data_IF_056912044100
#
_entry.id   IF_056912044100
#
_cell.length_a   1.000
_cell.length_b   1.000
_cell.length_c   1.000
_cell.angle_alpha   90.00
_cell.angle_beta   90.00
_cell.angle_gamma   90.00
#
_symmetry.space_group_name_H-M   'P 1'
#
loop_
_entity.id
_entity.type
_entity.pdbx_description
1 polymer ?
#
# COMPACT_ATOMS: atom_id res chain seq x y z
N UNK A 1 -14.23 -22.96 19.10
CA UNK A 1 -13.52 -21.72 19.60
C UNK A 1 -12.81 -20.73 18.93
N UNK A 2 -13.26 -19.51 18.42
CA UNK A 2 -12.44 -18.31 18.22
C UNK A 2 -11.22 -17.68 18.66
N UNK A 3 -10.36 -17.54 17.96
CA UNK A 3 -9.14 -16.97 18.28
C UNK A 3 -9.31 -15.69 18.29
N UNK A 4 -8.47 -14.94 18.99
CA UNK A 4 -8.85 -13.65 19.08
C UNK A 4 -7.44 -12.73 18.30
N UNK A 5 -7.51 -12.00 17.43
CA UNK A 5 -6.29 -11.19 17.01
C UNK A 5 -4.87 -11.42 17.31
N UNK A 6 -4.62 -11.03 17.88
CA UNK A 6 -3.89 -11.04 19.31
C UNK A 6 -3.33 -12.29 19.36
N UNK A 7 -3.71 -13.79 19.04
CA UNK A 7 -3.66 -14.91 19.49
C UNK A 7 -3.15 -16.11 18.27
N UNK A 8 -2.98 -14.92 17.38
CA UNK A 8 -2.55 -15.41 16.14
C UNK A 8 -0.90 -15.24 16.12
N UNK A 9 -0.90 -16.49 15.02
CA UNK A 9 1.39 -16.39 14.99
C UNK A 9 1.04 -15.09 14.00
N UNK A 10 0.49 -14.78 13.41
CA UNK A 10 0.85 -13.59 12.17
C UNK A 10 0.76 -12.70 12.66
N UNK A 11 -0.58 -11.90 13.69
CA UNK A 11 -0.09 -11.33 14.12
C UNK A 11 0.79 -10.78 15.34
N UNK A 12 1.14 -12.21 15.74
CA UNK A 12 2.37 -11.51 16.79
C UNK A 12 3.63 -11.17 15.51
N UNK A 13 3.49 -11.96 14.72
CA UNK A 13 4.75 -11.32 13.93
C UNK A 13 4.53 -10.17 13.20
N UNK A 14 3.29 -9.41 12.96
CA UNK A 14 3.50 -8.12 12.66
C UNK A 14 3.40 -6.95 13.83
N UNK A 15 3.27 -7.72 14.68
CA UNK A 15 3.25 -6.62 16.08
C UNK A 15 5.09 -6.71 15.89
N UNK A 16 5.91 -7.67 15.57
CA UNK A 16 6.88 -7.56 16.60
C UNK A 16 7.73 -6.66 15.53
N UNK A 17 7.53 -6.54 13.79
CA UNK A 17 7.78 -5.77 12.87
C UNK A 17 7.62 -4.34 13.12
N UNK A 18 6.41 -4.39 13.88
CA UNK A 18 5.93 -2.86 14.20
C UNK A 18 6.97 -2.35 14.83
N UNK A 19 6.96 -2.88 15.83
CA UNK A 19 8.21 -2.66 17.06
C UNK A 19 9.61 -2.57 16.96
N UNK A 20 10.18 -2.70 15.36
CA UNK A 20 11.32 -2.58 15.17
C UNK A 20 11.03 -0.85 14.43
N UNK A 21 9.96 -0.93 13.89
CA UNK A 21 10.03 1.19 13.27
C UNK A 21 10.59 1.84 14.12
N UNK A 22 11.68 2.99 13.79
CA UNK A 22 11.67 4.09 14.58
C UNK A 22 9.92 4.58 14.13
N UNK A 23 10.47 5.95 14.80
CA UNK A 23 8.80 6.96 15.49
C UNK A 23 8.38 7.29 14.23
N UNK A 24 9.32 8.07 13.38
CA UNK A 24 8.65 8.65 12.13
C UNK A 24 8.44 7.53 11.18
N UNK A 25 8.98 6.33 11.20
CA UNK A 25 8.57 4.93 10.30
C UNK A 25 7.45 5.27 10.56
N UNK A 26 6.87 4.71 12.55
CA UNK A 26 5.68 3.80 12.75
C UNK A 26 4.73 5.16 12.13
N UNK A 27 4.55 6.13 12.58
CA UNK A 27 3.91 7.08 12.18
C UNK A 27 3.38 7.45 10.82
N UNK A 28 4.48 7.28 10.28
CA UNK A 28 3.97 7.28 8.29
C UNK A 28 3.02 5.83 8.47
N UNK A 29 3.86 4.66 8.68
CA UNK A 29 2.81 3.34 8.64
C UNK A 29 1.56 3.22 8.79
N UNK A 30 1.04 4.49 9.92
CA UNK A 30 -0.23 4.73 10.63
C UNK A 30 -0.76 5.46 9.69
N UNK A 31 -0.31 6.31 9.08
CA UNK A 31 -0.83 7.26 8.11
C UNK A 31 -1.17 6.42 6.70
N UNK A 32 -0.21 5.41 6.35
CA UNK A 32 -1.00 4.44 5.12
C UNK A 32 -1.70 3.51 5.44
N UNK A 33 -1.69 3.47 6.73
CA UNK A 33 -3.00 2.22 6.86
C UNK A 33 -4.12 3.28 7.45
N UNK A 34 -4.38 4.11 7.34
CA UNK A 34 -5.93 4.92 7.71
C UNK A 34 -6.03 5.44 6.50
N UNK A 35 -5.31 5.30 5.30
CA UNK A 35 -5.63 5.49 3.83
C UNK A 35 -6.29 3.99 3.29
N UNK A 36 -5.85 2.79 3.78
CA UNK A 36 -5.91 1.53 3.14
C UNK A 36 -7.32 1.28 3.54
N UNK A 37 -7.33 1.29 5.20
CA UNK A 37 -8.70 1.50 5.31
C UNK A 37 -10.14 1.62 4.72
N UNK A 38 -10.00 2.59 3.96
CA UNK A 38 -11.07 3.19 3.17
C UNK A 38 -11.50 1.50 2.80
N UNK A 39 -10.37 1.08 1.70
CA UNK A 39 -10.63 -0.13 1.24
C UNK A 39 -11.21 -1.15 1.62
N UNK A 40 -11.64 -1.07 2.46
CA UNK A 40 -12.18 -2.14 3.63
C UNK A 40 -13.25 -2.12 3.92
N UNK A 41 -13.44 -0.54 4.23
CA UNK A 41 -14.67 -0.18 4.01
C UNK A 41 -15.97 0.55 3.63
N UNK A 42 -15.22 0.66 2.19
CA UNK A 42 -16.07 1.75 1.34
C UNK A 42 -15.59 0.50 0.03
N UNK A 43 -16.78 0.35 -0.65
CA UNK A 43 -17.03 -0.66 -1.48
C UNK A 43 -16.49 -0.31 -2.65
N UNK A 44 -16.85 1.51 -2.77
CA UNK A 44 -16.38 2.40 -4.06
C UNK A 44 -15.03 2.51 -3.67
N UNK A 45 -14.16 2.18 -3.32
CA UNK A 45 -12.84 2.46 -2.71
C UNK A 45 -12.08 1.27 -3.32
N UNK A 46 -11.18 1.75 -4.38
CA UNK A 46 -10.03 0.69 -4.68
C UNK A 46 -8.80 0.54 -4.84
N UNK A 47 -7.72 -0.07 -4.40
CA UNK A 47 -6.19 0.13 -4.01
C UNK A 47 -5.67 -0.69 -4.43
N UNK A 48 -4.58 -0.30 -4.89
CA UNK A 48 -3.12 -1.16 -5.59
C UNK A 48 -2.02 -0.94 -4.63
N UNK A 49 -1.52 -2.00 -4.40
CA UNK A 49 0.28 -1.72 -3.82
C UNK A 49 1.02 -2.43 -4.58
N UNK A 50 2.08 -1.78 -4.97
CA UNK A 50 3.16 -2.31 -5.72
C UNK A 50 4.31 -2.14 -4.70
N UNK A 51 5.24 -3.10 -5.03
CA UNK A 51 6.27 -3.13 -4.00
C UNK A 51 7.52 -3.58 -5.03
N UNK A 52 8.55 -3.28 -5.03
CA UNK A 52 9.84 -3.56 -5.72
C UNK A 52 11.29 -3.31 -4.82
N UNK A 53 11.70 -4.58 -4.85
CA UNK A 53 12.79 -4.59 -4.12
C UNK A 53 14.40 -4.49 -5.14
N UNK A 54 15.07 -3.69 -4.62
CA UNK A 54 16.09 -3.32 -5.95
C UNK A 54 17.10 -4.68 -5.72
N UNK A 55 17.49 -4.54 -7.13
CA UNK A 55 18.16 -5.71 -7.33
C UNK A 55 17.35 -7.32 -8.02
N UNK A 56 16.34 -7.17 -7.44
CA UNK A 56 15.49 -8.10 -8.24
C UNK A 56 14.54 -7.91 -9.35
N UNK A 57 14.36 -8.88 -10.02
CA UNK A 57 13.28 -8.68 -11.15
C UNK A 57 11.96 -8.78 -10.60
N UNK A 58 11.04 -8.08 -11.50
CA UNK A 58 9.70 -8.13 -11.09
C UNK A 58 9.02 -6.93 -9.66
N UNK A 59 7.76 -7.49 -9.64
CA UNK A 59 7.58 -6.94 -8.87
C UNK A 59 6.16 -7.38 -7.80
N UNK A 60 5.38 -7.01 -6.57
CA UNK A 60 4.73 -7.21 -6.22
C UNK A 60 3.53 -6.33 -5.88
N UNK A 61 2.85 -7.17 -6.52
CA UNK A 61 1.56 -6.15 -6.86
C UNK A 61 0.07 -6.98 -6.03
N UNK A 62 -0.26 -5.99 -5.29
CA UNK A 62 -1.54 -6.38 -4.16
C UNK A 62 -2.60 -5.58 -4.42
N UNK A 63 -3.69 -6.37 -5.36
CA UNK A 63 -5.16 -5.50 -5.16
C UNK A 63 -5.68 -5.74 -3.86
N UNK A 64 -6.41 -4.48 -3.65
CA UNK A 64 -7.17 -4.04 -2.66
C UNK A 64 -8.49 -3.50 -2.72
N UNK A 65 -9.58 -4.81 -2.44
CA UNK A 65 -11.06 -4.09 -3.23
C UNK A 65 -11.07 -3.66 -4.85
N UNK A 66 -10.55 -4.87 -5.36
CA UNK A 66 -10.13 -4.97 -6.80
C UNK A 66 -9.93 -6.25 -7.20
N UNK A 67 -10.55 -6.28 -8.78
CA UNK A 67 -10.10 -7.37 -9.50
C UNK A 67 -9.02 -6.96 -10.57
N UNK A 68 -8.02 -7.86 -10.67
CA UNK A 68 -7.14 -7.51 -11.79
C UNK A 68 -7.26 -6.96 -12.77
N UNK A 69 -8.75 -6.71 -13.68
CA UNK A 69 -8.68 -5.81 -14.46
C UNK A 69 -9.35 -4.37 -13.61
N UNK A 70 -9.70 -3.85 -12.74
CA UNK A 70 -9.38 -2.74 -12.12
C UNK A 70 -8.41 -2.46 -11.30
N UNK A 71 -7.71 -3.15 -10.74
CA UNK A 71 -6.18 -3.09 -10.29
C UNK A 71 -5.36 -2.44 -11.11
N UNK A 72 -5.32 -2.95 -12.64
CA UNK A 72 -4.50 -2.74 -13.76
C UNK A 72 -4.89 -1.10 -14.54
N UNK A 73 -6.58 -1.03 -14.62
CA UNK A 73 -6.52 0.14 -14.98
C UNK A 73 -6.24 1.14 -13.41
N UNK A 74 -6.19 0.86 -12.58
CA UNK A 74 -5.44 1.94 -11.79
C UNK A 74 -4.09 2.11 -11.88
N UNK A 75 -3.62 1.53 -12.09
CA UNK A 75 -2.26 1.28 -12.42
C UNK A 75 -1.96 2.18 -13.52
N UNK A 76 -2.56 1.64 -14.35
CA UNK A 76 -2.18 2.39 -15.61
C UNK A 76 -2.62 3.98 -15.56
N UNK A 77 -3.73 4.65 -15.45
CA UNK A 77 -4.61 5.74 -14.83
C UNK A 77 -3.07 6.25 -14.15
N UNK A 78 -2.81 5.78 -13.08
CA UNK A 78 -1.89 6.26 -12.02
C UNK A 78 -0.76 6.79 -12.94
N UNK A 79 -0.35 5.71 -13.57
CA UNK A 79 1.29 6.11 -14.28
C UNK A 79 0.68 7.28 -15.60
N UNK A 80 -0.38 7.21 -15.88
CA UNK A 80 -0.81 8.70 -16.81
C UNK A 80 -0.69 9.91 -15.57
N UNK A 81 -1.32 10.11 -15.03
CA UNK A 81 -1.30 11.22 -14.11
C UNK A 81 -0.38 11.62 -13.29
N UNK A 82 0.82 10.77 -13.16
CA UNK A 82 2.15 10.74 -12.64
C UNK A 82 3.00 11.52 -13.95
N UNK A 83 3.17 10.88 -15.23
CA UNK A 83 3.69 11.00 -16.04
C UNK A 83 3.22 12.59 -16.42
N UNK A 84 2.17 13.25 -16.44
CA UNK A 84 1.48 14.51 -16.91
C UNK A 84 2.05 15.62 -15.56
N UNK A 85 1.94 15.18 -14.06
CA UNK A 85 2.34 15.94 -13.10
C UNK A 85 3.73 15.84 -13.20
N UNK A 86 4.62 15.07 -13.95
CA UNK A 86 6.32 14.95 -13.94
C UNK A 86 6.45 15.96 -15.16
N UNK A 87 5.68 16.15 -16.40
CA UNK A 87 5.73 17.03 -17.34
C UNK A 87 5.60 18.70 -16.95
N UNK A 88 4.77 18.94 -15.83
CA UNK A 88 4.58 20.15 -15.42
C UNK A 88 5.72 20.50 -14.35
N UNK A 89 5.65 19.37 -13.03
CA UNK A 89 6.29 19.79 -11.97
C UNK A 89 7.55 19.48 -12.11
N UNK A 90 8.06 18.70 -12.43
CA UNK A 90 9.39 17.95 -12.46
C UNK A 90 9.16 16.86 -11.41
N UNK A 91 10.82 17.66 -10.89
CA UNK A 91 11.51 16.02 -9.77
C UNK A 91 10.57 16.32 -8.59
N UNK A 92 10.20 17.35 -8.42
CA UNK A 92 9.48 18.20 -7.22
C UNK A 92 8.78 17.10 -6.45
N UNK A 93 8.01 16.88 -7.55
CA UNK A 93 6.82 15.45 -7.36
C UNK A 93 7.37 14.34 -6.68
N UNK A 94 8.68 14.13 -7.07
CA UNK A 94 9.40 13.03 -6.86
C UNK A 94 10.05 12.67 -4.90
N UNK A 95 9.56 14.18 -4.48
CA UNK A 95 10.20 14.06 -3.38
C UNK A 95 8.78 14.24 -1.64
#
# INVERSE_FOLDING_TARGET
MRKTIGDTKEALEFQAKIDTLSQPARDHFRLVLLKLIDCYTDDETHGVLVMHKDGQTGYQIVAINADEMTAAGLLHEACGAMAEVNSYDKPELLN
#
